data_IF_520290586654
#
_entry.id   IF_520290586654
#
_cell.length_a   1.000
_cell.length_b   1.000
_cell.length_c   1.000
_cell.angle_alpha   90.00
_cell.angle_beta   90.00
_cell.angle_gamma   90.00
#
_symmetry.space_group_name_H-M   'P 1'
#
loop_
_entity.id
_entity.type
_entity.pdbx_description
1 polymer ?
#
# COMPACT_ATOMS: atom_id res chain seq x y z
N UNK A 1 8.17 4.43 44.61
CA UNK A 1 8.11 4.40 43.30
C UNK A 1 7.69 2.92 42.94
N UNK A 2 6.31 2.76 42.84
CA UNK A 2 5.24 2.92 43.40
C UNK A 2 4.40 2.70 41.34
N UNK A 3 3.21 2.25 41.76
CA UNK A 3 2.59 1.13 40.96
C UNK A 3 2.22 1.25 39.71
N UNK A 4 1.88 3.09 39.61
CA UNK A 4 1.30 3.91 38.52
C UNK A 4 1.29 3.46 37.19
N UNK A 5 2.26 2.83 37.25
CA UNK A 5 2.64 2.18 35.64
C UNK A 5 2.06 1.21 34.88
N UNK A 6 1.19 0.35 36.12
CA UNK A 6 0.65 -1.24 35.27
C UNK A 6 -1.07 -0.78 35.01
N UNK A 7 -1.58 0.23 35.26
CA UNK A 7 -3.02 0.61 34.65
C UNK A 7 -3.35 0.78 33.74
N UNK A 8 -2.20 0.78 32.75
CA UNK A 8 -2.69 1.55 31.50
C UNK A 8 -2.92 0.50 30.59
N UNK A 9 -2.67 -0.87 30.85
CA UNK A 9 -2.99 -1.83 29.49
C UNK A 9 -3.87 -2.96 30.02
N UNK A 10 -4.59 -2.87 30.63
CA UNK A 10 -5.48 -3.28 31.18
C UNK A 10 -7.37 -3.79 30.45
N UNK A 11 -7.47 -3.86 29.31
CA UNK A 11 -8.81 -3.61 29.28
C UNK A 11 -9.11 -4.29 28.14
N UNK A 12 -10.52 -5.38 28.10
CA UNK A 12 -11.26 -5.83 27.09
C UNK A 12 -10.09 -7.26 26.63
N UNK A 13 -10.20 -8.90 26.83
CA UNK A 13 -10.65 -9.63 25.87
C UNK A 13 -11.57 -10.20 26.43
N UNK A 14 -12.17 -10.61 24.99
CA UNK A 14 -13.62 -11.39 25.40
C UNK A 14 -13.78 -12.49 24.24
N UNK A 15 -14.05 -13.79 24.49
CA UNK A 15 -13.54 -15.01 23.88
C UNK A 15 -14.72 -15.90 23.30
N UNK A 16 -14.03 -16.26 22.12
CA UNK A 16 -14.82 -17.79 22.12
C UNK A 16 -14.01 -18.72 20.68
N UNK A 17 -13.87 -20.23 21.23
CA UNK A 17 -13.25 -21.04 19.83
C UNK A 17 -13.72 -21.93 19.19
N UNK A 18 -13.27 -21.93 18.02
CA UNK A 18 -14.04 -23.44 17.52
C UNK A 18 -12.95 -23.73 16.23
N UNK A 19 -13.05 -25.31 16.09
CA UNK A 19 -12.17 -26.10 15.44
C UNK A 19 -12.98 -27.26 14.68
N UNK A 20 -13.04 -27.96 13.98
CA UNK A 20 -12.58 -27.95 12.99
C UNK A 20 -12.81 -27.32 11.13
N UNK A 21 -12.96 -28.13 10.15
CA UNK A 21 -11.75 -29.17 9.73
C UNK A 21 -11.38 -28.54 7.99
N UNK A 22 -10.83 -30.07 7.48
CA UNK A 22 -10.48 -29.91 5.99
C UNK A 22 -10.91 -29.74 4.82
N UNK A 23 -10.54 -29.75 3.81
CA UNK A 23 -11.32 -29.26 2.70
C UNK A 23 -10.73 -28.92 1.06
N UNK A 24 -9.87 -29.57 1.02
CA UNK A 24 -8.78 -29.80 -0.89
C UNK A 24 -9.21 -28.38 -1.50
N UNK A 25 -8.13 -27.72 -2.11
CA UNK A 25 -7.72 -27.08 -3.51
C UNK A 25 -8.53 -26.81 -4.61
N UNK A 26 -8.77 -25.56 -4.81
CA UNK A 26 -9.22 -25.13 -5.94
C UNK A 26 -8.52 -23.73 -6.42
N UNK A 27 -8.00 -23.78 -7.49
CA UNK A 27 -6.98 -22.57 -8.12
C UNK A 27 -7.92 -21.31 -8.86
N UNK A 28 -6.95 -20.47 -8.84
CA UNK A 28 -7.23 -19.06 -9.70
C UNK A 28 -7.86 -18.43 -9.11
N UNK A 29 -8.12 -16.92 -9.31
CA UNK A 29 -7.65 -16.03 -10.86
C UNK A 29 -7.18 -14.21 -10.25
N UNK A 30 -6.69 -13.63 -10.80
CA UNK A 30 -6.49 -12.51 -10.72
C UNK A 30 -8.23 -11.29 -10.72
N UNK A 31 -8.18 -10.23 -9.54
CA UNK A 31 -9.53 -9.64 -10.56
C UNK A 31 -9.69 -9.22 -11.13
N UNK A 32 -10.95 -8.38 -11.73
CA UNK A 32 -10.65 -7.93 -13.54
C UNK A 32 -12.30 -7.27 -13.26
N UNK A 33 -11.87 -6.19 -12.45
CA UNK A 33 -12.73 -4.97 -13.20
C UNK A 33 -12.25 -3.89 -13.25
N UNK A 34 -13.05 -3.66 -14.60
CA UNK A 34 -12.32 -2.25 -15.57
C UNK A 34 -12.41 -1.29 -14.80
N UNK A 35 -11.46 -0.12 -14.61
CA UNK A 35 -11.53 1.66 -14.76
C UNK A 35 -12.60 1.68 -15.07
N UNK A 36 -13.22 3.56 -14.90
CA UNK A 36 -13.58 4.15 -15.04
C UNK A 36 -13.28 5.05 -16.41
N UNK A 37 -14.38 5.23 -17.13
CA UNK A 37 -13.61 5.79 -18.72
C UNK A 37 -12.96 7.10 -18.47
N UNK A 38 -13.06 7.92 -17.80
CA UNK A 38 -12.28 9.20 -17.65
C UNK A 38 -11.05 8.58 -16.85
N UNK A 39 -10.99 7.83 -16.17
CA UNK A 39 -9.66 7.16 -15.92
C UNK A 39 -9.32 6.73 -17.00
N UNK A 40 -9.20 6.08 -17.80
CA UNK A 40 -8.60 5.51 -19.26
C UNK A 40 -8.41 6.47 -20.12
N UNK A 41 -9.21 7.73 -19.84
CA UNK A 41 -8.70 9.11 -21.07
C UNK A 41 -7.55 9.76 -20.12
N UNK A 42 -7.89 9.43 -18.48
CA UNK A 42 -6.57 10.41 -18.15
C UNK A 42 -5.01 9.39 -18.20
N UNK A 43 -4.92 8.04 -18.17
CA UNK A 43 -3.82 7.27 -18.69
C UNK A 43 -3.26 7.32 -20.05
N UNK A 44 -4.71 7.55 -20.55
CA UNK A 44 -4.15 7.82 -22.15
C UNK A 44 -3.28 8.97 -22.23
N UNK A 45 -4.20 10.33 -21.67
CA UNK A 45 -3.13 11.57 -21.61
C UNK A 45 -1.47 11.14 -21.10
N UNK A 46 -1.47 10.33 -19.75
CA UNK A 46 0.10 10.56 -19.05
C UNK A 46 0.62 9.51 -19.97
N UNK A 47 0.41 8.64 -20.71
CA UNK A 47 0.84 7.77 -21.47
C UNK A 47 1.34 8.13 -22.90
N UNK A 48 0.88 9.11 -23.16
CA UNK A 48 0.81 9.60 -24.95
C UNK A 48 2.32 10.02 -25.01
N UNK A 49 3.12 10.15 -24.33
CA UNK A 49 4.56 11.44 -24.37
C UNK A 49 5.69 9.27 -24.85
N UNK A 50 5.16 8.38 -24.42
CA UNK A 50 5.72 7.48 -24.54
C UNK A 50 4.70 6.89 -25.77
N UNK A 51 3.93 7.37 -26.54
CA UNK A 51 3.49 6.75 -27.36
C UNK A 51 3.94 6.85 -28.86
N UNK A 52 4.08 5.76 -29.63
CA UNK A 52 4.13 6.59 -31.29
C UNK A 52 3.15 6.84 -32.01
N UNK A 53 2.63 7.79 -33.11
CA UNK A 53 1.83 8.46 -33.65
C UNK A 53 0.59 7.37 -33.71
N UNK A 54 1.23 6.22 -34.12
CA UNK A 54 -0.22 5.00 -34.45
C UNK A 54 -0.93 4.35 -33.35
N UNK A 55 0.22 4.43 -31.86
CA UNK A 55 -0.40 4.28 -30.09
C UNK A 55 -0.94 4.68 -30.36
N UNK A 56 -1.05 6.12 -30.19
CA UNK A 56 -1.63 7.26 -30.09
C UNK A 56 -3.23 7.47 -30.62
N UNK A 57 -3.20 7.19 -32.27
CA UNK A 57 -4.51 7.01 -32.72
C UNK A 57 -5.51 6.18 -31.61
N UNK A 58 -4.65 4.97 -31.51
CA UNK A 58 -5.86 3.73 -30.82
C UNK A 58 -6.01 3.92 -29.50
N UNK A 59 -4.89 4.70 -28.70
CA UNK A 59 -5.58 5.09 -27.43
C UNK A 59 -6.76 5.92 -27.54
N UNK A 60 -6.28 7.12 -28.43
CA UNK A 60 -7.31 8.06 -28.43
C UNK A 60 -8.68 7.78 -28.97
N UNK A 61 -8.18 6.31 -29.83
CA UNK A 61 -9.82 5.56 -30.31
C UNK A 61 -10.47 5.26 -28.81
N UNK A 62 -9.59 4.62 -28.24
CA UNK A 62 -10.27 3.62 -27.33
C UNK A 62 -10.79 4.66 -25.74
N UNK A 63 -10.12 5.90 -25.69
CA UNK A 63 -10.69 6.47 -24.91
C UNK A 63 -11.83 7.70 -25.46
N UNK A 64 -12.30 8.06 -26.26
CA UNK A 64 -13.05 8.49 -27.02
C UNK A 64 -14.13 7.88 -26.71
N UNK A 65 -14.33 6.43 -27.34
CA UNK A 65 -15.46 5.89 -27.49
C UNK A 65 -15.00 4.49 -26.99
N UNK A 66 -15.03 3.78 -25.62
CA UNK A 66 -15.20 2.82 -25.61
C UNK A 66 -15.85 1.66 -25.64
N UNK A 67 -16.94 2.08 -25.62
CA UNK A 67 -18.50 1.50 -26.32
C UNK A 67 -17.93 0.53 -27.30
N UNK A 68 -18.20 1.77 -29.07
CA UNK A 68 -17.39 0.89 -29.92
C UNK A 68 -16.13 0.31 -29.97
N UNK A 69 -15.20 0.55 -29.47
CA UNK A 69 -14.24 0.08 -29.62
C UNK A 69 -14.54 -1.38 -28.99
N UNK A 70 -14.77 -2.27 -27.76
CA UNK A 70 -15.28 -2.84 -27.10
C UNK A 70 -16.07 -4.38 -28.26
N UNK A 71 -17.10 -3.28 -29.14
CA UNK A 71 -17.63 -4.62 -29.91
C UNK A 71 -17.01 -4.75 -31.20
N UNK A 72 -15.50 -4.50 -31.54
CA UNK A 72 -14.81 -4.96 -32.44
C UNK A 72 -13.71 -5.86 -32.15
N UNK A 73 -13.32 -6.63 -33.12
CA UNK A 73 -12.32 -7.30 -33.24
C UNK A 73 -11.19 -6.61 -33.41
N UNK A 74 -9.56 -6.88 -33.54
CA UNK A 74 -8.52 -6.62 -33.16
C UNK A 74 -7.97 -5.76 -34.36
N UNK A 75 -8.66 -6.76 -35.79
CA UNK A 75 -8.11 -6.32 -37.30
C UNK A 75 -9.45 -4.85 -37.06
N UNK A 76 -10.51 -5.24 -36.81
CA UNK A 76 -11.68 -3.69 -36.72
C UNK A 76 -11.33 -2.46 -36.26
N UNK A 77 -10.50 -2.90 -34.89
CA UNK A 77 -9.60 -1.91 -34.41
C UNK A 77 -8.65 -1.33 -35.30
N UNK A 78 -7.76 -1.62 -35.48
CA UNK A 78 -6.99 -1.51 -36.32
C UNK A 78 -7.00 -0.84 -38.22
N UNK A 79 -8.41 -1.63 -38.25
CA UNK A 79 -8.92 -0.86 -39.33
C UNK A 79 -9.54 1.34 -39.21
N UNK A 80 -10.20 0.83 -38.04
CA UNK A 80 -10.67 1.97 -37.60
C UNK A 80 -9.39 3.13 -37.19
N UNK A 81 -8.53 2.42 -36.57
CA UNK A 81 -7.66 3.64 -35.98
C UNK A 81 -6.54 3.48 -37.63
N UNK A 82 -6.43 2.86 -38.53
CA UNK A 82 -5.50 3.07 -39.58
C UNK A 82 -4.21 2.59 -39.24
N UNK A 83 -4.12 1.81 -38.67
CA UNK A 83 -2.94 0.66 -37.65
C UNK A 83 -2.39 -0.46 -38.18
N UNK A 84 -2.17 -1.27 -37.72
CA UNK A 84 -2.12 -3.18 -37.53
C UNK A 84 -2.38 -3.09 -36.26
N UNK A 85 -2.68 -4.63 -36.58
CA UNK A 85 -2.77 -5.57 -35.26
C UNK A 85 -1.98 -5.67 -34.14
N UNK A 86 -0.92 -5.54 -34.77
CA UNK A 86 0.46 -5.56 -33.81
C UNK A 86 0.74 -4.21 -33.18
N UNK A 87 0.40 -3.04 -33.87
CA UNK A 87 -0.03 -2.20 -33.21
C UNK A 87 -1.10 -2.13 -32.36
N UNK A 88 -1.81 -2.39 -32.02
CA UNK A 88 -3.00 -2.42 -31.58
C UNK A 88 -2.77 -3.18 -30.32
N UNK A 89 -2.28 -4.40 -30.48
CA UNK A 89 -1.52 -5.36 -29.38
C UNK A 89 -0.74 -4.53 -28.56
N UNK A 90 0.17 -4.17 -28.77
CA UNK A 90 1.26 -3.42 -28.39
C UNK A 90 0.76 -1.94 -27.45
N UNK A 91 -0.52 -1.74 -28.03
CA UNK A 91 -0.92 -0.48 -27.35
C UNK A 91 -1.71 -1.03 -26.48
N UNK A 92 -2.44 -2.17 -26.29
CA UNK A 92 -2.85 -2.67 -24.95
C UNK A 92 -2.21 -2.92 -23.68
N UNK A 93 -0.85 -3.34 -24.39
CA UNK A 93 0.15 -3.64 -23.16
C UNK A 93 0.93 -2.89 -22.58
N UNK A 94 1.15 -1.38 -23.82
CA UNK A 94 1.30 -0.14 -23.10
C UNK A 94 0.42 0.44 -22.15
N UNK A 95 -0.86 0.13 -22.12
CA UNK A 95 -2.24 -0.05 -21.38
C UNK A 95 -2.13 -0.62 -20.65
N UNK A 96 -1.56 -1.29 -20.06
CA UNK A 96 -1.32 -2.38 -18.88
C UNK A 96 -2.29 -3.57 -19.03
N UNK A 97 -2.43 -3.93 -19.48
CA UNK A 97 -3.57 -4.96 -20.01
C UNK A 97 -2.21 -5.99 -21.06
N UNK A 98 -2.62 -7.49 -20.10
CA UNK A 98 -1.76 -8.76 -21.65
C UNK A 98 -2.04 -8.51 -23.15
N UNK A 99 -3.10 -8.48 -23.64
CA UNK A 99 -2.83 -8.27 -24.77
C UNK A 99 -4.82 -7.38 -24.92
N UNK A 100 -4.65 -7.78 -26.73
CA UNK A 100 -6.10 -6.82 -27.17
C UNK A 100 -7.38 -7.71 -26.42
N UNK A 101 -7.30 -8.92 -26.06
CA UNK A 101 -8.59 -9.15 -25.77
C UNK A 101 -8.92 -8.90 -24.32
N UNK A 102 -7.86 -8.81 -23.43
CA UNK A 102 -8.45 -8.21 -22.02
C UNK A 102 -8.59 -7.05 -21.57
N UNK A 103 -7.78 -6.13 -23.00
CA UNK A 103 -8.72 -4.80 -23.32
C UNK A 103 -9.39 -4.45 -23.33
N UNK A 104 -10.21 -5.52 -24.62
CA UNK A 104 -11.66 -4.94 -25.13
C UNK A 104 -12.79 -5.95 -23.87
N UNK A 105 -12.37 -6.65 -22.92
CA UNK A 105 -13.11 -7.12 -21.72
C UNK A 105 -13.36 -5.82 -20.83
N UNK A 106 -12.10 -4.94 -20.63
CA UNK A 106 -12.20 -3.99 -20.10
C UNK A 106 -13.46 -2.50 -20.18
N UNK A 107 -12.68 -2.55 -21.75
CA UNK A 107 -13.67 -1.34 -22.56
C UNK A 107 -15.00 -2.15 -22.34
N UNK A 108 -15.95 -3.59 -22.11
CA UNK A 108 -16.67 -4.05 -22.52
C UNK A 108 -17.22 -3.47 -20.73
N UNK A 109 -16.65 -3.90 -20.07
CA UNK A 109 -17.26 -2.90 -18.33
C UNK A 109 -17.48 -2.02 -18.48
N UNK A 110 -16.46 -1.14 -18.81
CA UNK A 110 -16.30 0.03 -18.95
C UNK A 110 -17.56 0.69 -19.73
N UNK A 111 -18.02 0.19 -20.80
CA UNK A 111 -19.04 0.51 -21.69
C UNK A 111 -20.63 0.32 -20.59
N UNK A 112 -20.78 -1.06 -20.19
CA UNK A 112 -21.77 -1.33 -19.30
C UNK A 112 -21.88 -0.02 -17.83
N UNK A 113 -20.43 0.41 -17.44
CA UNK A 113 -20.61 1.41 -16.03
C UNK A 113 -21.13 2.23 -16.71
N UNK A 114 -21.09 2.75 -17.90
CA UNK A 114 -21.66 4.42 -18.82
C UNK A 114 -23.07 3.79 -19.07
N UNK A 115 -23.59 2.85 -19.50
CA UNK A 115 -24.69 2.27 -19.90
C UNK A 115 -25.72 1.96 -18.12
N UNK A 116 -25.36 1.98 -17.00
CA UNK A 116 -25.79 1.90 -16.04
C UNK A 116 -26.36 3.29 -15.19
N UNK A 117 -26.04 4.30 -15.99
CA UNK A 117 -26.74 5.70 -15.46
C UNK A 117 -25.47 6.23 -14.32
N UNK A 118 -24.61 5.49 -13.52
CA UNK A 118 -23.51 5.82 -12.51
C UNK A 118 -23.04 7.24 -12.44
N UNK A 119 -23.58 8.29 -11.90
CA UNK A 119 -22.43 9.33 -11.89
C UNK A 119 -21.27 9.03 -12.02
N UNK A 120 -20.45 10.40 -12.24
CA UNK A 120 -18.70 9.91 -11.91
C UNK A 120 -18.58 10.06 -10.51
N UNK A 121 -17.67 8.90 -10.28
CA UNK A 121 -17.04 9.25 -9.16
C UNK A 121 -15.66 9.57 -8.59
N UNK A 122 -15.00 10.05 -7.35
CA UNK A 122 -14.03 10.82 -6.33
C UNK A 122 -12.95 9.48 -6.45
N UNK A 123 -14.33 8.24 -5.66
CA UNK A 123 -13.13 7.11 -5.66
C UNK A 123 -13.96 6.06 -6.12
N UNK A 124 -13.55 4.63 -5.35
CA UNK A 124 -14.70 3.67 -5.87
C UNK A 124 -16.21 3.78 -5.69
N UNK A 125 -16.66 4.44 -4.45
CA UNK A 125 -18.08 4.43 -3.95
C UNK A 125 -18.94 5.47 -3.81
N UNK A 126 -17.70 6.94 -4.08
CA UNK A 126 -18.21 8.32 -3.72
C UNK A 126 -18.26 8.53 -5.26
N UNK A 127 -19.14 9.17 -4.98
CA UNK A 127 -19.97 10.13 -6.47
C UNK A 127 -19.54 11.40 -6.44
N UNK A 128 -19.41 12.24 -7.25
CA UNK A 128 -19.11 13.61 -7.74
C UNK A 128 -20.33 14.43 -6.29
N UNK A 129 -21.49 13.94 -6.79
CA UNK A 129 -22.52 14.85 -6.13
C UNK A 129 -22.63 14.32 -5.10
N UNK A 130 -22.26 13.48 -4.19
CA UNK A 130 -22.66 12.53 -2.78
C UNK A 130 -23.00 13.82 -1.86
N UNK A 131 -23.71 13.96 -1.20
CA UNK A 131 -23.88 14.88 0.20
C UNK A 131 -22.55 14.86 0.87
N UNK A 132 -21.73 15.84 1.83
CA UNK A 132 -21.38 15.38 2.64
C UNK A 132 -21.14 14.55 3.50
N UNK A 133 -22.46 14.14 4.11
CA UNK A 133 -23.13 13.07 5.12
C UNK A 133 -22.88 11.89 4.39
N UNK A 134 -23.02 11.97 3.18
CA UNK A 134 -22.71 10.11 2.72
C UNK A 134 -21.24 10.22 2.53
N UNK A 135 -20.70 11.04 1.83
CA UNK A 135 -19.32 10.72 2.38
C UNK A 135 -18.63 10.69 2.79
N UNK A 136 -18.88 11.09 3.89
CA UNK A 136 -18.14 10.80 5.56
C UNK A 136 -18.59 9.50 6.13
N UNK A 137 -20.15 8.66 5.65
CA UNK A 137 -20.53 7.47 5.90
C UNK A 137 -20.19 6.63 5.34
N UNK A 138 -19.71 6.64 4.00
CA UNK A 138 -19.11 5.76 3.08
C UNK A 138 -17.54 5.55 3.49
N UNK A 139 -16.83 6.68 3.58
CA UNK A 139 -15.39 6.69 3.86
C UNK A 139 -15.36 5.62 5.06
N UNK A 140 -16.18 6.17 6.15
CA UNK A 140 -16.19 5.45 7.57
C UNK A 140 -16.38 4.06 7.24
N UNK A 141 -17.14 4.07 6.46
CA UNK A 141 -17.53 2.08 6.17
C UNK A 141 -16.37 1.40 5.36
N UNK A 142 -15.67 1.95 4.07
CA UNK A 142 -14.33 1.61 3.93
C UNK A 142 -13.52 1.69 4.41
N UNK A 143 -12.96 2.39 5.20
CA UNK A 143 -11.93 2.48 5.98
C UNK A 143 -12.15 1.08 7.27
N UNK A 144 -13.22 1.21 8.43
CA UNK A 144 -13.53 0.17 8.65
C UNK A 144 -13.23 -1.81 7.96
N UNK A 145 -13.68 -1.22 7.60
CA UNK A 145 -13.48 -2.71 6.17
C UNK A 145 -12.20 -3.12 5.66
N UNK A 146 -11.43 -2.03 5.45
CA UNK A 146 -10.00 -2.22 4.94
C UNK A 146 -8.92 -2.40 6.42
N UNK A 147 -9.64 -2.03 7.68
CA UNK A 147 -8.75 -2.44 8.83
C UNK A 147 -9.04 -3.90 9.42
N UNK A 148 -10.57 -4.27 8.80
CA UNK A 148 -10.59 -5.63 9.35
C UNK A 148 -10.17 -6.91 8.42
N UNK A 149 -10.11 -6.43 7.23
CA UNK A 149 -9.56 -7.11 6.11
C UNK A 149 -8.30 -7.38 5.94
N UNK A 150 -7.33 -6.31 7.02
CA UNK A 150 -5.96 -6.42 7.12
C UNK A 150 -6.22 -6.98 8.47
N UNK A 151 -6.58 -7.15 8.93
CA UNK A 151 -5.86 -7.91 10.07
C UNK A 151 -6.43 -9.04 10.39
N UNK A 152 -7.50 -9.63 9.62
CA UNK A 152 -7.52 -11.08 9.19
C UNK A 152 -7.39 -11.61 7.95
N UNK A 153 -6.26 -10.79 7.17
CA UNK A 153 -5.28 -10.85 6.24
C UNK A 153 -3.29 -11.16 6.72
N UNK A 154 -3.47 -10.61 8.03
CA UNK A 154 -2.52 -11.11 9.06
C UNK A 154 -1.69 -12.81 9.16
N UNK A 155 -0.60 -12.87 9.12
CA UNK A 155 0.42 -13.73 9.65
C UNK A 155 0.59 -13.74 10.73
N UNK A 156 0.27 -14.30 11.45
CA UNK A 156 0.62 -14.08 13.20
C UNK A 156 2.08 -14.24 13.70
N UNK A 157 2.79 -15.64 12.58
CA UNK A 157 4.04 -15.88 12.74
C UNK A 157 4.99 -14.97 11.86
N UNK A 158 4.70 -14.26 11.33
CA UNK A 158 5.11 -13.37 10.56
C UNK A 158 5.71 -12.22 10.98
N UNK A 159 3.90 -11.89 11.77
CA UNK A 159 4.28 -10.69 12.83
C UNK A 159 5.01 -11.26 13.63
N UNK A 160 5.00 -11.99 14.17
CA UNK A 160 5.74 -12.27 15.71
C UNK A 160 7.14 -12.07 15.63
N UNK A 161 7.88 -12.84 14.24
CA UNK A 161 8.75 -12.91 13.85
C UNK A 161 9.09 -11.25 13.50
N UNK A 162 8.86 -10.54 12.65
CA UNK A 162 8.92 -9.50 12.54
C UNK A 162 9.12 -8.40 13.99
N UNK A 163 8.10 -8.68 14.56
CA UNK A 163 8.38 -7.97 16.36
C UNK A 163 9.47 -8.38 17.14
N UNK A 164 10.05 -9.86 16.60
CA UNK A 164 11.19 -10.01 17.57
C UNK A 164 12.77 -9.60 16.58
N UNK A 165 12.27 -9.30 15.22
CA UNK A 165 13.68 -8.86 15.37
C UNK A 165 13.68 -7.11 15.00
N UNK A 166 12.70 -6.63 14.91
CA UNK A 166 12.78 -5.15 15.47
C UNK A 166 13.31 -4.97 17.32
N UNK A 167 12.69 -5.69 17.63
CA UNK A 167 12.82 -5.44 19.61
C UNK A 167 14.24 -6.09 19.25
N UNK A 168 14.87 -6.71 18.88
CA UNK A 168 16.38 -7.30 19.05
C UNK A 168 17.84 -6.44 18.20
N UNK A 169 17.14 -5.06 17.16
CA UNK A 169 17.49 -4.36 15.85
C UNK A 169 18.76 -3.44 16.63
N UNK A 170 20.05 -3.84 16.03
CA UNK A 170 20.59 -2.29 16.37
C UNK A 170 20.49 -0.97 15.78
N UNK A 171 19.76 -1.28 14.35
CA UNK A 171 19.73 -0.20 13.76
C UNK A 171 18.08 -0.57 12.89
N UNK A 172 17.36 0.25 12.69
CA UNK A 172 16.13 -0.05 11.76
C UNK A 172 16.25 0.97 10.48
N UNK A 173 16.14 0.39 9.31
CA UNK A 173 16.30 1.67 8.01
C UNK A 173 15.21 1.20 7.75
N UNK A 174 14.42 1.55 6.72
CA UNK A 174 12.86 1.74 6.47
C UNK A 174 12.53 3.00 4.98
N UNK A 175 12.42 2.08 4.27
CA UNK A 175 12.41 2.63 2.97
C UNK A 175 10.62 2.25 2.58
N UNK A 176 10.18 3.72 1.87
CA UNK A 176 9.06 4.06 1.77
C UNK A 176 9.10 5.55 0.67
N UNK A 177 8.42 5.52 0.18
CA UNK A 177 7.85 6.28 -1.52
C UNK A 177 6.50 7.26 -1.09
N UNK A 178 6.49 8.42 -1.81
CA UNK A 178 4.79 8.68 -1.62
C UNK A 178 4.25 8.47 -0.78
N UNK A 179 2.84 8.05 -0.66
CA UNK A 179 2.17 7.64 0.56
C UNK A 179 2.64 6.50 1.53
N UNK A 180 3.29 6.05 1.31
CA UNK A 180 4.50 4.79 1.72
C UNK A 180 5.42 5.28 2.85
N UNK A 181 5.92 6.42 2.12
CA UNK A 181 7.23 7.17 2.55
C UNK A 181 6.37 7.74 4.12
N UNK A 182 5.28 8.46 4.08
CA UNK A 182 4.58 9.00 5.24
C UNK A 182 4.63 7.82 6.78
N UNK A 183 4.07 6.29 6.35
CA UNK A 183 3.94 5.56 6.97
C UNK A 183 5.18 5.35 7.66
N UNK A 184 6.25 5.30 6.71
CA UNK A 184 7.80 4.93 6.75
C UNK A 184 8.22 5.98 8.44
N UNK A 185 7.69 7.16 7.80
CA UNK A 185 8.45 8.28 8.84
C UNK A 185 7.49 8.13 10.49
N UNK A 186 6.14 7.74 10.34
CA UNK A 186 5.30 7.06 11.20
C UNK A 186 6.27 6.15 12.46
N UNK A 187 6.51 5.22 11.32
CA UNK A 187 7.05 4.04 12.56
C UNK A 187 8.20 4.31 12.84
N UNK A 188 8.93 5.19 11.57
CA UNK A 188 10.53 5.95 12.44
C UNK A 188 10.36 6.43 13.58
N UNK A 189 9.04 7.47 13.61
CA UNK A 189 8.81 8.12 15.09
C UNK A 189 8.37 7.32 16.22
N UNK A 190 7.62 6.29 16.45
CA UNK A 190 7.10 5.19 16.95
C UNK A 190 8.70 4.78 17.81
N UNK A 191 9.21 4.21 16.61
CA UNK A 191 10.16 3.59 16.97
C UNK A 191 11.83 4.39 18.01
N UNK A 192 11.76 5.74 17.73
CA UNK A 192 12.30 6.04 18.42
C UNK A 192 12.18 6.53 19.72
N UNK A 193 10.66 6.61 19.70
CA UNK A 193 9.99 6.66 21.27
C UNK A 193 10.07 5.72 21.93
N UNK A 194 10.51 5.07 21.77
CA UNK A 194 10.83 4.03 22.47
C UNK A 194 12.59 3.40 22.59
N UNK A 195 13.37 4.45 22.05
CA UNK A 195 14.76 4.13 22.39
C UNK A 195 15.48 3.56 21.41
N UNK A 196 14.55 2.91 19.93
CA UNK A 196 15.38 2.31 19.08
C UNK A 196 16.01 3.08 18.03
N UNK A 197 16.68 2.86 17.22
CA UNK A 197 17.31 3.53 16.31
C UNK A 197 16.89 3.65 15.36
N UNK A 198 15.98 4.04 14.44
CA UNK A 198 15.21 4.26 12.79
C UNK A 198 15.32 5.35 12.21
N UNK A 199 15.58 4.97 11.32
CA UNK A 199 15.43 5.90 9.81
C UNK A 199 14.79 5.42 8.67
N UNK A 200 13.68 6.20 8.48
CA UNK A 200 13.37 6.56 7.09
C UNK A 200 14.03 7.00 6.25
N UNK A 201 13.96 6.49 5.08
CA UNK A 201 15.17 6.80 3.83
C UNK A 201 14.13 7.27 2.58
N UNK A 202 13.79 8.59 1.85
CA UNK A 202 12.84 8.67 0.76
C UNK A 202 13.65 8.91 -0.34
N UNK A 203 14.92 9.54 -0.34
CA UNK A 203 15.95 9.59 -1.26
C UNK A 203 16.54 8.36 -1.89
N UNK A 204 16.00 7.80 -2.59
CA UNK A 204 16.36 6.42 -3.33
C UNK A 204 18.14 6.20 -3.35
N UNK A 205 19.04 7.17 -4.19
CA UNK A 205 20.16 7.17 -4.00
C UNK A 205 20.81 6.85 -2.46
N UNK A 206 20.23 7.73 -1.62
CA UNK A 206 21.23 7.24 -0.14
C UNK A 206 19.92 6.34 -0.02
N UNK A 207 19.28 6.04 0.27
CA UNK A 207 18.51 4.33 0.96
C UNK A 207 19.52 3.40 0.51
N UNK A 208 19.81 3.37 -1.04
CA UNK A 208 20.83 1.74 -1.31
C UNK A 208 22.44 2.63 -0.98
N UNK A 209 22.52 3.31 -0.88
CA UNK A 209 24.15 3.75 0.39
C UNK A 209 24.16 3.37 1.40
N UNK A 210 22.85 3.40 1.97
CA UNK A 210 22.63 3.24 3.27
C UNK A 210 22.24 1.77 3.20
N UNK A 211 21.73 0.81 2.74
CA UNK A 211 21.26 -0.14 2.68
C UNK A 211 22.59 -1.12 2.58
N UNK A 212 23.81 -0.34 2.32
CA UNK A 212 25.46 -1.59 2.06
C UNK A 212 25.80 -1.16 3.37
N UNK A 213 25.53 -0.68 4.31
CA UNK A 213 26.06 -0.51 5.69
C UNK A 213 25.12 -1.63 6.62
N UNK A 214 24.02 -1.74 6.57
CA UNK A 214 23.89 -2.49 7.16
C UNK A 214 24.21 -4.60 7.14
N UNK A 215 24.06 -4.64 8.17
CA UNK A 215 24.54 -6.39 8.91
C UNK A 215 23.77 -6.79 9.81
N UNK A 216 24.24 -7.89 10.03
CA UNK A 216 23.63 -8.70 11.04
C UNK A 216 23.42 -7.68 12.37
N UNK A 217 22.22 -8.45 12.44
CA UNK A 217 21.69 -7.85 13.93
C UNK A 217 20.94 -5.89 13.57
N UNK A 218 21.12 -5.32 12.21
CA UNK A 218 20.29 -4.52 11.73
C UNK A 218 19.08 -5.02 10.59
N UNK A 219 18.15 -4.18 10.80
CA UNK A 219 16.85 -4.76 10.10
C UNK A 219 16.22 -3.75 8.84
N UNK A 220 16.19 -3.91 8.07
CA UNK A 220 15.48 -3.16 6.85
C UNK A 220 13.48 -3.63 6.83
N UNK A 221 13.03 -2.58 6.63
CA UNK A 221 11.66 -2.52 6.51
C UNK A 221 11.51 -1.78 5.09
N UNK A 222 10.86 -3.19 4.08
CA UNK A 222 10.11 -2.00 3.23
C UNK A 222 8.55 -1.64 3.22
N UNK A 223 7.88 -0.40 2.55
CA UNK A 223 6.73 -0.30 3.29
C UNK A 223 5.92 0.15 1.39
N UNK A 224 5.69 -0.93 0.66
CA UNK A 224 5.40 -1.08 -1.19
C UNK A 224 3.97 -1.41 -1.14
N UNK A 225 2.92 -0.90 -1.48
CA UNK A 225 1.57 -0.96 -1.48
C UNK A 225 1.65 -2.20 -2.87
N UNK A 226 2.03 -1.62 -4.13
CA UNK A 226 2.28 -2.16 -5.27
C UNK A 226 3.45 -3.53 -5.34
N UNK A 227 4.11 -4.21 -4.06
CA UNK A 227 5.15 -4.81 -4.12
C UNK A 227 6.19 -4.64 -5.21
N UNK A 228 6.25 -4.01 -6.14
CA UNK A 228 6.91 -3.42 -7.39
C UNK A 228 7.17 -2.17 -7.72
N UNK A 229 7.53 -1.16 -6.38
CA UNK A 229 8.53 0.20 -6.61
C UNK A 229 9.77 -0.31 -6.51
N UNK A 230 10.76 -0.22 -7.72
CA UNK A 230 12.09 -0.10 -7.79
C UNK A 230 12.70 0.37 -6.38
N UNK A 231 12.93 1.89 -6.24
CA UNK A 231 13.12 2.81 -5.77
C UNK A 231 12.79 2.20 -3.74
N UNK A 232 12.20 1.20 -3.57
CA UNK A 232 11.96 0.52 -2.25
C UNK A 232 12.75 -0.78 -2.51
N UNK A 233 12.53 -1.69 -3.39
CA UNK A 233 12.81 -2.93 -3.13
C UNK A 233 14.65 -3.13 -3.73
N UNK A 234 14.80 -1.92 -4.08
CA UNK A 234 16.70 -2.20 -4.39
C UNK A 234 17.19 -1.87 -3.26
N UNK A 235 16.88 -0.73 -2.04
CA UNK A 235 17.31 -0.82 -0.94
C UNK A 235 17.18 -2.04 -0.16
N UNK A 236 16.09 -2.66 -0.16
CA UNK A 236 15.81 -3.81 0.12
C UNK A 236 16.48 -4.91 0.31
N UNK A 237 16.39 -5.38 -1.36
CA UNK A 237 17.77 -6.08 -1.55
C UNK A 237 19.36 -6.00 -0.78
N UNK A 238 19.45 -4.75 -1.23
CA UNK A 238 20.95 -4.80 -0.58
C UNK A 238 21.19 -4.62 0.41
N UNK A 239 20.29 -4.41 1.23
CA UNK A 239 20.15 -5.16 2.89
C UNK A 239 20.08 -6.56 3.16
N UNK A 240 18.89 -7.59 2.40
CA UNK A 240 19.31 -8.49 2.31
C UNK A 240 20.60 -9.27 1.91
N UNK A 241 21.17 -9.05 0.59
CA UNK A 241 22.55 -9.46 0.12
C UNK A 241 23.56 -8.66 0.95
N UNK A 242 23.37 -7.86 2.17
CA UNK A 242 24.18 -7.61 3.39
C UNK A 242 24.20 -8.20 4.68
N UNK A 243 22.83 -9.53 5.00
CA UNK A 243 22.96 -10.08 5.53
C UNK A 243 22.36 -9.01 7.11
N UNK A 244 21.39 -7.91 6.75
CA UNK A 244 20.45 -7.70 7.48
C UNK A 244 18.75 -8.31 7.34
N UNK A 245 18.13 -8.56 8.76
CA UNK A 245 17.11 -9.20 8.57
C UNK A 245 15.40 -7.89 7.95
N UNK A 246 15.16 -8.60 6.57
CA UNK A 246 14.33 -7.92 6.04
C UNK A 246 12.83 -8.32 6.27
N UNK A 247 12.32 -6.98 5.65
CA UNK A 247 10.17 -7.30 5.92
C UNK A 247 9.79 -6.69 5.03
N UNK A 248 8.80 -6.89 4.57
CA UNK A 248 8.59 -6.45 3.76
C UNK A 248 6.68 -5.83 4.39
N UNK A 249 6.29 -4.66 4.15
CA UNK A 249 4.46 -4.61 4.84
C UNK A 249 4.09 -3.94 3.27
N UNK A 250 3.21 -4.94 2.57
CA UNK A 250 2.65 -4.44 1.39
C UNK A 250 1.25 -5.56 1.07
N UNK A 251 0.45 -4.67 -0.23
CA UNK A 251 -0.41 -5.38 -0.24
C UNK A 251 -0.29 -6.77 -1.84
N UNK A 252 0.80 -6.82 -2.01
CA UNK A 252 1.00 -8.16 -3.47
C UNK A 252 2.28 -8.86 -2.61
N UNK A 253 2.22 -10.06 -1.58
CA UNK A 253 2.58 -10.65 -1.05
C UNK A 253 3.00 -11.78 -1.73
N UNK A 254 3.21 -11.82 -3.26
CA UNK A 254 3.05 -12.13 -4.59
C UNK A 254 3.75 -11.45 -5.64
N UNK A 255 4.05 -9.84 -4.77
CA UNK A 255 4.95 -9.47 -5.67
C UNK A 255 6.52 -8.97 -5.62
N UNK A 256 7.49 -8.49 -6.33
CA UNK A 256 8.80 -8.90 -6.56
C UNK A 256 9.83 -8.29 -5.48
N UNK A 257 8.91 -7.57 -4.07
CA UNK A 257 9.37 -6.92 -3.28
C UNK A 257 9.59 -8.63 -2.36
N UNK A 258 9.13 -9.77 -1.87
CA UNK A 258 8.58 -10.82 -1.38
C UNK A 258 9.87 -11.79 -1.63
N UNK A 259 11.00 -11.22 -2.89
CA UNK A 259 12.10 -12.24 -2.88
C UNK A 259 13.06 -12.01 -1.92
N UNK A 260 13.18 -10.33 -1.68
CA UNK A 260 13.98 -9.88 -0.74
C UNK A 260 13.80 -9.78 0.85
N UNK A 261 13.00 -11.08 1.50
CA UNK A 261 12.02 -10.21 2.38
C UNK A 261 11.65 -11.45 3.69
N UNK A 262 12.64 -11.49 4.08
CA UNK A 262 12.53 -13.11 5.41
C UNK A 262 11.33 -12.63 6.27
N UNK A 263 10.36 -11.63 6.35
CA UNK A 263 8.97 -11.40 6.52
C UNK A 263 7.77 -10.48 5.87
N UNK A 264 7.01 -11.68 5.47
CA UNK A 264 5.89 -10.84 4.41
C UNK A 264 4.92 -10.39 5.43
N UNK A 265 4.38 -8.95 5.35
CA UNK A 265 3.36 -8.80 6.11
C UNK A 265 2.34 -7.80 5.56
N UNK A 266 1.00 -8.54 4.95
CA UNK A 266 0.44 -8.61 4.19
C UNK A 266 -0.99 -7.32 4.34
N UNK A 267 -1.14 -6.43 4.07
CA UNK A 267 -1.80 -5.05 3.81
C UNK A 267 -3.05 -5.68 3.06
N UNK A 268 -4.49 -5.30 3.39
CA UNK A 268 -5.39 -5.15 2.60
C UNK A 268 -5.40 -4.38 1.08
N UNK A 269 -5.93 -4.78 -0.08
CA UNK A 269 -6.09 -3.85 -1.60
C UNK A 269 -7.54 -3.88 -1.56
N UNK A 270 -8.42 -4.35 -1.21
CA UNK A 270 -10.05 -4.75 -1.82
C UNK A 270 -10.64 -3.28 -1.75
N UNK A 271 -9.97 -1.88 -1.27
CA UNK A 271 -10.96 -1.31 -1.23
C UNK A 271 -10.18 0.44 -1.86
N UNK A 272 -8.93 -0.45 -2.88
CA UNK A 272 -8.11 0.96 -3.28
C UNK A 272 -8.75 0.89 -4.64
N UNK A 273 -9.11 2.19 -4.76
CA UNK A 273 -9.27 2.29 -6.33
C UNK A 273 -8.00 2.32 -7.63
N UNK A 274 -8.44 1.94 -8.40
CA UNK A 274 -7.25 1.82 -9.47
C UNK A 274 -6.92 3.41 -9.40
N UNK A 275 -7.18 4.22 -9.65
CA UNK A 275 -6.94 6.05 -9.63
C UNK A 275 -6.39 6.31 -8.40
N UNK A 276 -5.70 5.25 -7.26
CA UNK A 276 -5.33 5.48 -6.19
C UNK A 276 -5.10 7.14 -5.89
N UNK A 277 -6.66 8.21 -6.05
CA UNK A 277 -6.06 9.87 -6.00
C UNK A 277 -5.54 10.14 -4.53
N UNK A 278 -5.67 9.31 -3.40
CA UNK A 278 -4.94 9.78 -1.97
C UNK A 278 -4.43 8.57 -1.48
N UNK A 279 -4.24 7.43 -2.00
CA UNK A 279 -3.94 6.11 -1.39
C UNK A 279 -4.58 5.95 0.12
N UNK A 280 -5.70 6.37 0.59
CA UNK A 280 -5.94 6.03 1.54
C UNK A 280 -6.42 4.86 2.42
N UNK A 281 -7.37 4.10 1.70
CA UNK A 281 -7.29 2.65 1.85
C UNK A 281 -6.10 1.79 2.53
N UNK A 282 -5.29 1.89 1.31
CA UNK A 282 -3.88 1.10 1.56
C UNK A 282 -2.63 1.79 2.36
N UNK A 283 -3.05 3.25 2.44
CA UNK A 283 -2.33 3.76 3.71
C UNK A 283 -3.00 3.50 5.09
N UNK A 284 -4.18 3.43 5.12
CA UNK A 284 -4.51 2.85 6.43
C UNK A 284 -4.12 1.61 7.44
N UNK A 285 -4.40 0.92 5.92
CA UNK A 285 -3.78 -0.77 6.29
C UNK A 285 -2.23 -0.71 6.86
N UNK A 286 -1.40 -0.30 6.31
CA UNK A 286 -0.13 0.48 6.48
C UNK A 286 0.01 0.75 7.40
N UNK A 287 -0.65 2.12 8.10
CA UNK A 287 -0.57 2.11 9.35
C UNK A 287 -1.07 0.89 10.66
N UNK A 288 -2.14 0.53 10.22
CA UNK A 288 -2.49 -0.59 11.39
C UNK A 288 -1.39 -1.68 11.38
N UNK A 289 -1.05 -2.21 10.39
CA UNK A 289 0.71 -3.04 10.43
C UNK A 289 1.59 -2.84 11.25
N UNK A 290 2.16 -0.76 11.28
CA UNK A 290 2.81 -0.48 11.69
C UNK A 290 2.42 -0.37 13.28
N UNK A 291 1.19 -0.12 13.97
CA UNK A 291 0.88 -0.33 15.20
C UNK A 291 0.84 -1.20 15.65
N UNK A 292 0.56 -2.70 15.39
CA UNK A 292 0.64 -4.04 15.24
C UNK A 292 2.31 -4.22 15.93
N UNK A 293 3.15 -3.92 14.64
CA UNK A 293 4.33 -3.88 14.96
C UNK A 293 4.92 -2.78 16.28
N UNK A 294 4.54 -1.85 16.05
CA UNK A 294 5.38 -0.80 17.36
C UNK A 294 4.37 -1.69 18.81
N UNK A 295 3.86 -1.87 19.18
CA UNK A 295 2.72 -2.23 20.21
C UNK A 295 3.88 -3.71 20.61
N UNK A 296 3.81 -4.64 19.48
CA UNK A 296 4.51 -5.77 19.85
C UNK A 296 5.92 -6.01 19.85
N UNK A 297 6.32 -4.56 19.60
CA UNK A 297 8.13 -4.11 20.07
C UNK A 297 7.76 -3.84 21.23
N UNK A 298 7.48 -2.56 22.09
CA UNK A 298 7.10 -2.03 22.93
C UNK A 298 7.15 -2.80 23.96
N UNK A 299 5.96 -3.92 24.03
CA UNK A 299 5.94 -5.11 24.89
C UNK A 299 6.98 -6.26 24.97
N UNK A 300 8.08 -6.30 24.43
CA UNK A 300 9.06 -7.17 24.54
C UNK A 300 10.35 -6.18 24.48
N UNK A 301 10.23 -5.04 24.72
CA UNK A 301 10.96 -4.25 24.87
C UNK A 301 11.02 -3.34 26.77
N UNK A 302 9.37 -3.77 26.49
CA UNK A 302 9.25 -2.99 28.21
C UNK A 302 9.70 -2.26 28.94
N UNK A 303 11.15 -2.56 29.57
CA UNK A 303 12.18 -1.84 30.21
C UNK A 303 12.91 -1.19 29.98
N UNK A 304 12.98 -1.10 28.59
CA UNK A 304 13.73 0.27 28.17
C UNK A 304 12.79 1.18 27.47
N UNK A 305 11.94 0.81 27.22
CA UNK A 305 10.91 1.55 26.22
C UNK A 305 9.92 2.91 27.01
N UNK A 306 9.60 1.64 28.66
CA UNK A 306 9.17 2.65 29.42
C UNK A 306 9.82 4.07 29.89
N UNK A 307 11.16 3.83 29.93
CA UNK A 307 11.87 5.15 30.84
C UNK A 307 11.84 6.10 29.12
N UNK A 308 12.52 5.49 28.01
CA UNK A 308 12.58 6.51 27.18
C UNK A 308 11.45 7.00 26.62
N UNK A 309 10.23 6.48 26.99
CA UNK A 309 9.18 7.32 26.95
C UNK A 309 8.72 8.54 27.86
N UNK A 310 9.63 8.33 29.03
CA UNK A 310 9.09 8.97 30.08
C UNK A 310 10.05 10.37 29.60
N UNK A 311 11.17 10.16 29.56
CA UNK A 311 12.68 11.31 29.43
C UNK A 311 12.14 11.63 28.07
N UNK A 312 11.91 11.73 26.77
CA UNK A 312 11.13 12.06 25.44
C UNK A 312 10.29 12.88 26.09
N UNK A 313 9.19 12.58 26.79
CA UNK A 313 8.04 13.28 27.25
C UNK A 313 8.76 14.21 28.07
N UNK A 314 9.11 14.27 28.92
CA UNK A 314 9.71 15.42 30.18
C UNK A 314 10.56 16.05 29.13
N UNK A 315 11.33 15.74 28.45
CA UNK A 315 12.37 16.86 27.59
C UNK A 315 11.32 17.89 26.50
N UNK A 316 10.26 17.62 26.16
CA UNK A 316 9.25 18.26 25.19
C UNK A 316 8.41 18.88 26.43
N UNK A 317 7.73 18.69 27.27
CA UNK A 317 6.82 19.46 28.30
C UNK A 317 7.10 20.66 27.74
N UNK A 318 8.16 21.41 28.20
CA UNK A 318 8.10 22.38 28.09
C UNK A 318 7.78 23.53 27.01
N UNK A 319 7.72 22.55 25.84
CA UNK A 319 7.21 23.15 24.73
C UNK A 319 5.97 23.66 24.23
N UNK A 320 4.84 23.14 25.28
CA UNK A 320 3.71 22.18 25.51
C UNK A 320 2.79 23.36 26.54
N UNK A 321 4.09 23.90 27.36
CA UNK A 321 3.37 24.69 28.32
C UNK A 321 2.90 26.07 27.62
N UNK A 322 2.16 26.63 27.46
CA UNK A 322 1.83 27.93 26.70
C UNK A 322 2.00 28.96 27.67
N UNK A 323 3.18 29.78 27.24
CA UNK A 323 3.48 30.80 27.82
C UNK A 323 2.53 31.75 28.50
N UNK A 324 1.78 31.79 28.93
CA UNK A 324 1.31 33.03 29.68
C UNK A 324 2.13 34.09 29.99
N UNK A 325 1.77 35.75 29.47
CA UNK A 325 2.91 36.09 30.36
C UNK A 325 2.76 36.43 31.19
N UNK A 326 4.28 36.77 32.02
CA UNK A 326 3.99 36.91 33.16
C UNK A 326 3.59 38.17 33.71
N UNK A 327 2.88 38.87 34.75
CA UNK A 327 2.74 40.14 34.98
C UNK A 327 3.02 40.24 36.79
#
# INVERSE_FOLDING_TARGET
>A
MSDDVKETFAATAGAAAGRPAEGRSGSATTSSAPPAPAALAAKVRTLAPSMTRSMQRVAEAVANDPAACAALTVTGLAGLTGTSEATVVRTARLLGYPGYRDLRLALAGLAAHQQSGRAPSVTADIAVDDPLPDVVAKLAYDEQQTLADTAAGLDMAQLGAAVGALAGARRIDIYGVGASGLVAQDLTQKLLRIGLIAHAHSDPHLAVTNAVQLRAKDVAVAITHSGSTGDVIEPLRVAFDHGATTIAITGRPDGPVSQYADHVLTTSTARESELRPAAMSSRTSQLLVVDCLFVGVAQRTYESAAPALSASYEALAHRHRAGGPSR
#
